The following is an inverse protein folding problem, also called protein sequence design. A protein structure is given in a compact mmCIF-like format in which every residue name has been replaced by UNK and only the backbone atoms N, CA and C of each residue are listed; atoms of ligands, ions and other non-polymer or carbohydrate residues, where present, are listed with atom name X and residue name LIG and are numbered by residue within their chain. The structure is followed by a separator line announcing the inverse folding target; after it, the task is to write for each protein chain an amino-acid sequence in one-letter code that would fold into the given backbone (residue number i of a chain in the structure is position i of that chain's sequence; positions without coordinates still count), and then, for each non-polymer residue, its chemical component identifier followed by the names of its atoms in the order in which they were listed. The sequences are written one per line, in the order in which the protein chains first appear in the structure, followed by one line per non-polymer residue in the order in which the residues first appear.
data_IF_453657638659
#
_entry.id   IF_453657638659
#
_cell.length_a   1.000
_cell.length_b   1.000
_cell.length_c   1.000
_cell.angle_alpha   90.00
_cell.angle_beta   90.00
_cell.angle_gamma   90.00
#
_symmetry.space_group_name_H-M   'P 1'
#
loop_
_entity.id
_entity.type
_entity.pdbx_description
1 polymer ?
#
# COMPACT_ATOMS: atom_id res chain seq x y z
N UNK A 1 6.92 17.61 12.71
CA UNK A 1 5.96 18.25 11.90
C UNK A 1 6.94 17.53 10.71
N UNK A 2 6.20 16.52 9.72
CA UNK A 2 6.88 16.37 8.69
C UNK A 2 6.76 17.26 7.42
N UNK A 3 8.14 16.93 6.69
CA UNK A 3 8.47 18.08 5.94
C UNK A 3 6.99 17.80 4.30
N UNK A 4 6.44 19.27 4.15
CA UNK A 4 5.75 19.37 3.45
C UNK A 4 5.78 20.49 2.46
N UNK A 5 5.70 20.66 1.14
CA UNK A 5 5.58 21.73 0.27
C UNK A 5 3.98 22.36 -0.45
N UNK A 6 3.58 23.08 0.92
CA UNK A 6 2.24 23.25 0.91
C UNK A 6 1.27 22.25 1.38
N UNK A 7 0.82 21.21 0.51
CA UNK A 7 -0.15 20.48 0.55
C UNK A 7 0.01 19.07 -0.17
N UNK A 8 1.38 19.18 -0.64
CA UNK A 8 2.07 18.14 -1.45
C UNK A 8 3.41 17.78 -0.08
N UNK A 9 3.53 16.24 0.30
CA UNK A 9 4.03 15.60 1.75
C UNK A 9 6.07 15.49 0.01
N UNK A 10 6.64 15.80 0.98
CA UNK A 10 8.36 15.74 0.14
C UNK A 10 8.63 14.22 1.14
N UNK A 11 9.39 13.29 -0.15
CA UNK A 11 9.86 12.60 0.52
C UNK A 11 10.69 12.69 1.18
N UNK A 12 11.08 11.68 2.61
CA UNK A 12 11.37 12.00 3.72
C UNK A 12 12.06 10.67 4.02
N UNK A 13 13.24 10.96 4.59
CA UNK A 13 14.11 10.22 5.11
C UNK A 13 14.44 10.02 6.21
N UNK A 14 14.07 9.02 7.54
CA UNK A 14 14.75 9.30 8.55
C UNK A 14 16.01 8.49 8.69
N UNK A 15 17.04 9.37 9.26
CA UNK A 15 18.46 8.82 9.66
C UNK A 15 18.97 8.61 10.80
N UNK A 16 19.71 7.72 11.13
CA UNK A 16 20.13 7.75 12.71
C UNK A 16 21.00 6.61 12.89
N UNK A 17 21.41 6.14 13.79
CA UNK A 17 22.41 4.82 13.95
C UNK A 17 21.34 3.72 14.39
N UNK A 18 21.67 2.86 14.44
CA UNK A 18 20.76 1.47 14.93
C UNK A 18 20.83 1.43 16.62
N UNK A 19 19.14 1.20 16.90
CA UNK A 19 18.47 1.55 18.07
C UNK A 19 18.06 2.69 18.03
N UNK A 20 18.21 4.09 17.18
CA UNK A 20 17.87 5.54 17.96
C UNK A 20 16.33 5.81 17.24
N UNK A 21 15.62 4.36 17.66
CA UNK A 21 13.74 4.38 17.47
C UNK A 21 13.14 4.58 16.20
N UNK A 22 14.10 4.51 14.77
CA UNK A 22 13.00 4.44 13.39
C UNK A 22 12.18 4.06 12.97
N UNK A 23 12.70 2.93 13.31
CA UNK A 23 11.34 1.60 13.30
C UNK A 23 10.45 1.71 14.15
N UNK A 24 10.50 2.10 15.26
CA UNK A 24 9.33 2.71 16.59
C UNK A 24 8.25 3.35 15.58
N UNK A 25 9.20 4.38 14.94
CA UNK A 25 8.48 5.62 14.97
C UNK A 25 7.22 5.56 13.88
N UNK A 26 8.34 4.73 12.89
CA UNK A 26 7.20 4.30 11.88
C UNK A 26 6.06 3.58 12.05
N UNK A 27 6.34 2.38 13.04
CA UNK A 27 4.88 1.66 13.55
C UNK A 27 4.04 1.70 14.13
N UNK A 28 4.21 3.10 15.14
CA UNK A 28 3.83 4.10 15.45
C UNK A 28 2.67 5.22 15.03
N UNK A 29 3.14 5.48 13.31
CA UNK A 29 2.28 6.06 12.57
C UNK A 29 1.22 4.77 11.56
N UNK A 30 1.87 3.86 11.68
CA UNK A 30 1.53 2.80 11.16
C UNK A 30 0.42 2.19 11.94
N UNK A 31 0.64 2.04 13.06
CA UNK A 31 -0.70 1.92 14.00
C UNK A 31 -1.96 2.82 14.24
N UNK A 32 -1.38 4.29 13.92
CA UNK A 32 -2.59 4.99 14.20
C UNK A 32 -3.83 5.36 13.14
N UNK A 33 -2.70 5.03 11.83
CA UNK A 33 -3.43 4.39 10.51
C UNK A 33 -4.29 3.41 10.63
N UNK A 34 -4.05 2.07 10.91
CA UNK A 34 -4.66 1.09 10.99
C UNK A 34 -5.76 0.98 12.47
N UNK A 35 -5.88 2.16 12.80
CA UNK A 35 -6.82 1.90 14.27
C UNK A 35 -8.07 3.04 13.58
N UNK A 36 -7.41 3.91 13.22
CA UNK A 36 -8.78 4.68 12.00
C UNK A 36 -9.17 3.79 11.21
N UNK A 37 -8.32 3.22 10.57
CA UNK A 37 -9.17 2.14 9.51
C UNK A 37 -9.68 0.90 10.19
N UNK A 38 -9.60 0.41 10.97
CA UNK A 38 -10.44 -0.68 11.74
C UNK A 38 -11.42 -0.12 12.36
N UNK A 39 -11.63 1.33 12.93
CA UNK A 39 -12.93 2.50 12.96
C UNK A 39 -13.73 1.87 11.98
N UNK A 40 -13.05 3.01 10.72
CA UNK A 40 -13.73 3.14 9.56
C UNK A 40 -14.44 2.08 9.03
N UNK A 41 -14.03 1.19 8.86
CA UNK A 41 -14.08 -0.13 8.57
C UNK A 41 -14.07 -1.72 9.15
N UNK A 42 -15.23 -1.59 10.20
CA UNK A 42 -15.00 -2.64 11.22
C UNK A 42 -14.56 -3.82 10.41
N UNK A 43 -15.18 -4.00 9.55
CA UNK A 43 -15.87 -5.44 8.70
C UNK A 43 -14.13 -5.88 7.96
N UNK A 44 -13.57 -5.10 7.88
CA UNK A 44 -12.25 -5.10 6.93
C UNK A 44 -10.79 -4.87 7.87
N UNK A 45 -11.00 -5.84 9.26
CA UNK A 45 -9.88 -5.30 10.06
C UNK A 45 -8.25 -6.10 9.11
N UNK A 46 -7.07 -5.25 9.58
CA UNK A 46 -5.78 -5.67 8.81
C UNK A 46 -5.32 -6.48 9.96
N UNK A 47 -5.25 -5.83 11.45
CA UNK A 47 -5.33 -6.54 12.73
C UNK A 47 -6.39 -7.20 13.30
N UNK A 48 -5.55 -8.19 14.37
CA UNK A 48 -7.10 -8.13 14.92
C UNK A 48 -8.06 -7.14 15.47
N UNK A 49 -9.63 -6.97 15.81
CA UNK A 49 -9.80 -6.57 16.87
C UNK A 49 -9.49 -6.36 18.32
N UNK A 50 -9.24 -5.09 18.66
CA UNK A 50 -8.13 -4.82 20.22
C UNK A 50 -7.25 -4.94 19.92
N UNK A 51 -6.51 -5.69 19.10
CA UNK A 51 -5.01 -5.62 18.55
C UNK A 51 -3.93 -4.10 18.32
N UNK A 52 -2.78 -4.04 18.45
CA UNK A 52 -1.96 -3.15 18.05
C UNK A 52 -0.95 -3.98 16.99
N UNK A 53 -0.51 -3.04 16.06
CA UNK A 53 0.42 -3.84 14.65
C UNK A 53 1.80 -3.96 15.58
N UNK A 54 1.99 -2.94 16.30
CA UNK A 54 2.91 -2.38 17.30
C UNK A 54 3.13 -3.20 18.43
N UNK A 55 4.13 -4.07 18.83
CA UNK A 55 4.38 -4.94 19.81
C UNK A 55 4.75 -3.39 21.16
N UNK A 56 4.11 -3.41 21.99
CA UNK A 56 3.63 -2.85 23.30
C UNK A 56 4.90 -3.12 24.23
N UNK A 57 6.02 -3.03 24.81
CA UNK A 57 7.36 -3.71 25.13
C UNK A 57 8.02 -2.76 25.77
N UNK A 58 8.10 -3.07 27.38
CA UNK A 58 9.03 -2.18 28.09
C UNK A 58 11.13 -2.01 27.26
N UNK A 59 10.84 -3.63 26.12
CA UNK A 59 12.77 -4.01 25.45
C UNK A 59 12.31 -2.36 24.61
N UNK A 60 11.32 -1.75 24.03
CA UNK A 60 11.67 -0.45 23.65
C UNK A 60 12.09 0.01 23.93
N UNK A 61 12.43 0.71 25.56
CA UNK A 61 13.00 1.77 26.27
C UNK A 61 14.11 1.79 25.90
N UNK A 62 14.95 3.06 25.59
CA UNK A 62 15.96 3.36 25.52
C UNK A 62 16.93 3.05 26.38
N UNK A 63 17.77 2.78 26.26
CA UNK A 63 18.99 1.79 27.39
C UNK A 63 19.34 3.11 28.73
N UNK A 64 18.71 2.67 29.61
CA UNK A 64 19.52 3.56 31.04
C UNK A 64 18.28 4.44 31.13
N UNK A 65 17.43 4.49 30.06
CA UNK A 65 15.86 5.39 30.47
C UNK A 65 14.78 4.35 31.30
N UNK A 66 13.75 5.33 31.92
CA UNK A 66 12.78 4.87 32.67
C UNK A 66 11.44 4.30 31.41
N UNK A 67 11.39 4.75 30.28
CA UNK A 67 10.19 4.74 29.51
C UNK A 67 10.72 5.81 28.68
N UNK A 68 9.51 5.42 27.56
CA UNK A 68 9.63 6.27 26.17
C UNK A 68 7.98 7.13 26.00
N UNK A 69 7.79 8.01 25.60
CA UNK A 69 6.46 8.21 24.86
C UNK A 69 6.78 8.65 23.57
N UNK A 70 5.43 8.61 22.87
CA UNK A 70 5.31 8.99 21.83
C UNK A 70 3.61 9.58 21.44
N UNK A 71 3.61 10.72 20.62
CA UNK A 71 2.51 10.94 19.81
C UNK A 71 2.22 11.47 18.03
N UNK A 72 1.60 10.46 17.85
CA UNK A 72 1.29 11.38 16.57
C UNK A 72 0.11 11.61 16.11
N UNK A 73 0.29 13.36 15.48
CA UNK A 73 -0.65 13.85 14.92
C UNK A 73 -1.11 14.14 13.74
N UNK A 74 -2.39 13.33 13.21
CA UNK A 74 -2.81 13.86 12.37
C UNK A 74 -3.82 14.66 11.43
N UNK A 75 -3.59 15.16 10.24
CA UNK A 75 -4.83 16.21 10.26
C UNK A 75 -6.29 15.95 10.85
N UNK A 76 -7.20 17.15 10.52
CA UNK A 76 -8.39 16.75 11.87
C UNK A 76 -8.35 16.42 12.90
N UNK A 77 -7.33 16.97 13.57
CA UNK A 77 -7.22 16.70 15.12
C UNK A 77 -7.37 15.19 15.44
N UNK A 78 -6.83 14.24 14.44
CA UNK A 78 -6.78 12.74 14.93
C UNK A 78 -5.22 12.55 15.60
N UNK A 79 -5.59 12.19 16.91
CA UNK A 79 -3.92 11.92 17.29
C UNK A 79 -4.11 10.43 17.77
N UNK A 80 -2.84 9.57 18.33
CA UNK A 80 -2.55 8.64 18.95
C UNK A 80 -1.57 8.94 19.94
N UNK A 81 -1.47 8.53 21.13
CA UNK A 81 -0.70 8.61 22.11
C UNK A 81 0.07 7.53 22.55
N UNK A 82 1.19 7.10 22.58
CA UNK A 82 1.41 5.85 23.45
C UNK A 82 2.86 6.36 24.74
N UNK A 83 2.53 5.84 26.25
CA UNK A 83 3.39 5.59 27.00
C UNK A 83 3.92 4.59 27.24
N UNK A 84 4.88 4.06 27.41
CA UNK A 84 5.32 2.98 28.11
C UNK A 84 6.52 3.20 29.65
N UNK A 85 6.60 2.54 30.12
CA UNK A 85 7.38 2.77 31.62
C UNK A 85 8.20 0.85 32.03
N UNK A 86 9.17 1.15 32.07
CA UNK A 86 9.76 -0.08 32.69
C UNK A 86 9.27 -0.98 33.94
N UNK A 87 8.76 0.01 34.26
CA UNK A 87 7.86 -0.62 35.96
C UNK A 87 6.27 0.08 36.06
N UNK A 88 5.38 -0.45 36.70
CA UNK A 88 4.23 0.07 37.18
C UNK A 88 4.42 1.41 37.68
N UNK A 89 3.31 2.83 37.20
CA UNK A 89 3.19 3.93 37.07
C UNK A 89 2.97 4.58 38.87
N UNK A 90 2.66 3.67 39.52
CA UNK A 90 2.80 3.40 41.30
C UNK A 90 4.01 3.33 41.67
N UNK A 91 5.07 3.01 40.69
CA UNK A 91 6.45 3.17 41.49
C UNK A 91 7.23 4.47 41.22
N UNK A 92 6.89 5.00 40.40
CA UNK A 92 7.16 6.07 40.31
C UNK A 92 6.65 7.59 40.79
N UNK A 93 5.52 7.47 41.15
CA UNK A 93 4.72 8.25 42.31
C UNK A 93 4.47 9.51 41.38
N UNK A 94 5.48 9.85 40.70
CA UNK A 94 5.07 11.46 40.23
C UNK A 94 5.55 11.40 38.97
N UNK A 95 5.48 11.60 37.71
CA UNK A 95 5.71 11.78 36.07
C UNK A 95 7.35 12.19 36.07
N UNK A 96 8.14 11.15 35.23
CA UNK A 96 8.89 10.92 35.20
C UNK A 96 9.64 12.07 34.79
N UNK A 97 11.18 13.00 35.02
CA UNK A 97 11.68 13.90 34.15
C UNK A 97 11.78 13.38 32.45
N UNK A 98 11.10 14.25 31.52
CA UNK A 98 11.09 14.47 30.30
C UNK A 98 9.37 14.26 29.87
N UNK A 99 8.35 13.96 30.87
CA UNK A 99 7.05 14.19 30.54
C UNK A 99 6.81 15.83 30.89
N UNK A 100 6.93 16.51 30.16
CA UNK A 100 6.60 18.06 30.72
C UNK A 100 5.81 18.73 29.88
N UNK A 101 5.26 18.35 28.19
CA UNK A 101 3.82 18.77 27.89
C UNK A 101 3.02 18.43 28.36
N UNK A 102 2.01 19.38 28.22
CA UNK A 102 0.68 19.46 28.48
C UNK A 102 -0.51 17.64 27.78
N UNK A 103 0.77 17.53 26.11
CA UNK A 103 0.29 16.50 25.80
C UNK A 103 0.43 14.72 26.35
N UNK A 104 1.40 14.48 26.94
CA UNK A 104 2.21 13.91 27.66
C UNK A 104 1.77 13.96 28.65
N UNK A 105 1.57 14.59 29.54
CA UNK A 105 1.08 14.46 30.87
C UNK A 105 -0.61 13.85 30.88
N UNK A 106 -1.37 14.60 30.07
CA UNK A 106 -2.28 13.66 29.78
C UNK A 106 -2.36 12.04 29.22
N UNK A 107 -1.41 11.68 28.76
CA UNK A 107 -1.21 10.55 28.35
C UNK A 107 -0.64 9.64 30.09
N UNK A 108 -0.05 10.58 30.96
CA UNK A 108 0.26 9.99 32.12
C UNK A 108 -0.69 9.97 33.26
N UNK A 109 -1.75 10.71 33.13
CA UNK A 109 -3.04 11.26 34.42
C UNK A 109 -3.90 10.13 33.72
N UNK A 110 -4.26 9.58 32.27
CA UNK A 110 -4.93 8.71 32.45
C UNK A 110 -4.33 7.12 32.26
N UNK A 111 -3.29 7.40 32.68
CA UNK A 111 -2.55 5.59 32.72
C UNK A 111 -2.98 5.19 34.25
N UNK A 112 -3.71 4.32 34.30
CA UNK A 112 -3.68 3.45 35.43
C UNK A 112 -2.55 3.43 36.77
N UNK A 113 -2.57 3.38 37.46
CA UNK A 113 -1.43 3.14 38.87
C UNK A 113 -0.68 1.26 38.62
N UNK A 114 -1.43 0.88 38.72
CA UNK A 114 -1.02 -0.65 38.15
C UNK A 114 -0.35 -0.87 36.74
N UNK A 115 -0.69 -0.04 35.87
CA UNK A 115 -0.03 -0.37 34.44
C UNK A 115 1.21 0.33 34.44
N UNK A 116 2.05 -0.55 33.15
CA UNK A 116 3.14 0.33 32.84
C UNK A 116 3.47 0.24 31.14
N UNK A 117 1.84 0.38 30.51
CA UNK A 117 1.69 0.91 29.31
C UNK A 117 0.49 1.33 29.23
N UNK A 118 0.34 2.58 28.29
CA UNK A 118 -1.11 3.18 27.97
C UNK A 118 -0.95 3.45 26.58
N UNK A 119 -2.21 3.35 25.94
CA UNK A 119 -2.74 3.69 24.91
C UNK A 119 -3.50 4.55 24.86
N UNK A 120 -3.69 6.01 24.31
CA UNK A 120 -4.71 6.57 24.01
C UNK A 120 -4.73 6.43 22.62
N UNK A 121 -6.37 6.99 22.13
CA UNK A 121 -6.39 7.58 20.85
C UNK A 121 -7.29 8.39 21.62
N UNK A 122 -7.92 9.84 20.30
CA UNK A 122 -8.84 10.63 20.33
C UNK A 122 -10.25 9.33 19.98
N UNK A 123 -11.50 10.37 20.37
CA UNK A 123 -12.61 9.35 20.32
C UNK A 123 -12.68 9.01 18.57
N UNK A 124 -12.62 8.26 18.02
CA UNK A 124 -12.71 8.05 16.42
C UNK A 124 -13.97 8.34 16.07
N UNK A 125 -15.16 8.13 16.90
CA UNK A 125 -16.50 8.19 16.87
C UNK A 125 -16.75 9.62 16.06
N UNK A 126 -16.14 11.02 16.90
CA UNK A 126 -16.56 12.00 16.58
C UNK A 126 -16.58 12.82 14.57
N UNK A 127 -15.41 11.75 13.83
CA UNK A 127 -14.81 12.78 12.73
C UNK A 127 -15.41 12.10 11.64
N UNK A 128 -16.28 12.84 11.38
CA UNK A 128 -17.70 12.08 9.64
C UNK A 128 -16.11 11.92 8.56
N UNK A 129 -15.01 12.80 8.21
CA UNK A 129 -14.43 13.04 7.29
C UNK A 129 -13.39 11.65 7.05
N UNK A 130 -13.22 10.73 8.17
CA UNK A 130 -11.81 9.58 8.33
C UNK A 130 -12.55 8.80 6.80
N UNK A 131 -13.63 8.82 6.43
CA UNK A 131 -13.89 7.77 5.41
C UNK A 131 -13.23 8.34 4.15
N UNK A 132 -13.40 9.57 4.01
CA UNK A 132 -12.39 10.58 2.65
C UNK A 132 -11.59 10.37 2.83
N UNK A 133 -10.49 10.06 3.98
CA UNK A 133 -8.98 10.05 4.02
C UNK A 133 -8.64 8.88 3.18
N UNK A 134 -9.58 7.84 3.68
CA UNK A 134 -9.06 6.54 3.20
C UNK A 134 -9.55 6.18 1.95
N UNK A 135 -10.79 6.80 1.18
CA UNK A 135 -10.99 6.88 -0.27
C UNK A 135 -9.87 7.36 -1.09
N UNK A 136 -9.94 8.85 -0.38
CA UNK A 136 -9.35 10.01 -1.62
C UNK A 136 -7.42 9.76 -1.59
N UNK A 137 -7.04 8.65 -0.60
CA UNK A 137 -6.23 8.72 -0.40
C UNK A 137 -5.07 7.40 -0.52
N UNK A 138 -3.89 7.12 -1.25
CA UNK A 138 -3.62 6.08 -1.30
C UNK A 138 -2.24 5.58 0.36
N UNK A 139 -2.61 4.85 1.25
CA UNK A 139 -2.33 4.50 2.84
C UNK A 139 -1.71 3.74 2.32
N UNK A 140 -0.39 2.95 2.34
CA UNK A 140 0.46 1.98 2.44
C UNK A 140 1.68 1.86 2.99
N UNK A 141 2.06 1.06 3.42
CA UNK A 141 2.92 0.22 4.35
C UNK A 141 3.86 -0.75 3.84
N UNK A 142 5.42 -0.48 3.22
CA UNK A 142 5.73 -1.70 3.22
C UNK A 142 6.84 -2.50 4.16
N UNK A 143 6.70 -3.25 5.04
CA UNK A 143 7.72 -3.42 6.34
C UNK A 143 8.83 -3.85 5.62
N UNK A 144 9.85 -3.68 6.41
CA UNK A 144 11.22 -4.15 5.87
C UNK A 144 11.48 -5.64 6.11
N UNK A 145 10.55 -6.48 6.94
CA UNK A 145 10.34 -8.01 7.19
C UNK A 145 9.74 -8.42 5.75
N UNK A 146 11.38 -8.66 4.35
CA UNK A 146 10.16 -9.63 3.41
C UNK A 146 10.11 -11.16 3.64
N UNK A 147 10.82 -11.88 4.66
CA UNK A 147 10.77 -13.26 5.27
C UNK A 147 9.96 -14.03 6.41
N UNK A 148 9.48 -12.86 6.90
CA UNK A 148 9.22 -13.71 8.31
C UNK A 148 7.62 -12.88 8.57
N UNK A 149 6.61 -13.57 8.55
CA UNK A 149 5.31 -13.25 8.82
C UNK A 149 5.39 -13.18 10.45
N UNK A 150 4.85 -11.38 11.03
CA UNK A 150 5.17 -11.22 12.40
C UNK A 150 4.60 -12.35 13.06
N UNK A 151 5.12 -12.46 13.91
CA UNK A 151 4.68 -13.47 15.25
C UNK A 151 3.06 -13.36 15.74
N UNK A 152 2.74 -12.04 15.66
CA UNK A 152 1.42 -11.33 16.12
C UNK A 152 0.29 -11.76 14.43
N UNK A 153 0.93 -11.58 13.37
CA UNK A 153 -0.24 -12.09 12.23
C UNK A 153 -1.01 -13.75 12.83
N UNK A 154 -2.29 -13.73 12.83
CA UNK A 154 -2.77 -14.68 12.78
C UNK A 154 -3.58 -15.75 11.76
N UNK A 155 -3.65 -16.95 12.10
CA UNK A 155 -4.31 -17.77 11.36
C UNK A 155 -5.29 -17.10 10.41
N UNK A 156 -6.15 -16.60 10.98
CA UNK A 156 -6.93 -15.71 10.49
C UNK A 156 -6.92 -14.88 9.21
N UNK A 157 -5.87 -14.35 8.76
CA UNK A 157 -5.48 -13.34 8.38
C UNK A 157 -4.92 -14.45 6.79
N UNK A 158 -4.05 -15.48 7.51
CA UNK A 158 -4.35 -16.26 6.41
C UNK A 158 -4.71 -17.30 5.06
N UNK A 159 -6.53 -16.88 6.24
CA UNK A 159 -7.33 -17.37 5.35
C UNK A 159 -8.45 -16.60 4.59
N UNK A 160 -7.94 -15.04 4.41
CA UNK A 160 -7.77 -13.97 3.95
C UNK A 160 -7.73 -13.79 2.66
N UNK A 161 -6.55 -14.62 2.25
CA UNK A 161 -6.21 -15.15 1.19
C UNK A 161 -7.02 -15.56 0.14
N UNK A 162 -8.14 -15.70 0.68
CA UNK A 162 -9.51 -16.58 -0.66
C UNK A 162 -10.07 -15.46 -0.45
N UNK A 163 -9.81 -15.30 -2.28
CA UNK A 163 -10.88 -14.64 -3.36
C UNK A 163 -11.04 -13.41 -3.33
N UNK A 164 -10.81 -13.05 -4.98
CA UNK A 164 -11.69 -11.47 -5.18
C UNK A 164 -12.92 -11.30 -4.97
N UNK A 165 -13.66 -11.61 -4.21
CA UNK A 165 -15.17 -12.03 -3.95
C UNK A 165 -15.29 -10.69 -3.65
N UNK A 166 -15.60 -9.43 -4.38
CA UNK A 166 -16.74 -8.41 -4.32
C UNK A 166 -16.81 -7.82 -2.68
N UNK A 167 -16.27 -7.38 -1.62
CA UNK A 167 -16.13 -6.90 -0.78
C UNK A 167 -16.87 -5.58 -0.82
N UNK A 168 -16.67 -5.07 -1.71
CA UNK A 168 -16.41 -3.46 -2.09
C UNK A 168 -17.89 -2.94 -2.26
N UNK A 169 -19.21 -3.64 -1.89
CA UNK A 169 -20.50 -3.01 -1.67
C UNK A 169 -21.11 -3.34 -0.34
N UNK A 170 -19.90 -3.48 0.40
CA UNK A 170 -20.46 -3.93 2.12
C UNK A 170 -20.11 -2.63 2.59
N UNK A 171 -21.44 -2.29 3.58
CA UNK A 171 -21.13 -1.05 4.05
C UNK A 171 -20.22 -1.63 5.71
N UNK A 172 -18.96 -0.51 5.53
CA UNK A 172 -17.90 -0.91 7.13
C UNK A 172 -16.98 -1.83 6.04
N UNK A 173 -17.04 -2.37 4.83
CA UNK A 173 -15.47 -2.97 4.33
C UNK A 173 -15.46 -2.30 3.21
N UNK A 174 -13.49 -2.83 3.41
CA UNK A 174 -13.04 -2.29 2.20
C UNK A 174 -12.06 -3.43 1.73
N UNK A 175 -11.47 -3.13 0.61
CA UNK A 175 -10.29 -4.06 -0.02
C UNK A 175 -9.01 -3.48 -0.21
N UNK A 176 -8.98 -2.18 0.46
CA UNK A 176 -7.79 -1.65 0.39
C UNK A 176 -6.82 -2.16 1.02
N UNK A 177 -5.37 -2.42 1.15
CA UNK A 177 -4.47 -2.83 2.09
C UNK A 177 -3.33 -1.69 2.65
N UNK A 178 -3.72 -1.50 3.84
CA UNK A 178 -2.59 -0.57 4.12
C UNK A 178 -0.92 -1.78 4.45
N UNK A 179 -1.00 -2.61 4.86
CA UNK A 179 0.24 -3.75 5.00
C UNK A 179 0.20 -4.34 3.93
N UNK A 180 1.70 -4.02 3.32
CA UNK A 180 2.23 -4.72 2.17
C UNK A 180 3.64 -5.50 2.12
N UNK A 181 3.09 -7.00 2.73
CA UNK A 181 4.73 -7.92 3.13
C UNK A 181 4.94 -7.76 1.89
N UNK A 182 4.58 -8.50 0.68
CA UNK A 182 5.15 -9.51 -0.43
C UNK A 182 4.11 -8.96 -1.96
N UNK A 183 3.99 -7.92 -2.26
CA UNK A 183 2.52 -7.88 -3.05
C UNK A 183 3.18 -7.89 -4.85
N UNK A 184 4.34 -8.76 -5.07
CA UNK A 184 4.61 -9.10 -6.19
C UNK A 184 3.56 -10.16 -6.52
N UNK A 185 3.36 -10.88 -6.40
CA UNK A 185 1.76 -11.83 -6.88
C UNK A 185 0.46 -11.00 -7.57
N UNK A 186 -0.11 -10.55 -6.22
CA UNK A 186 -1.02 -9.60 -6.31
C UNK A 186 -0.83 -8.54 -7.39
N UNK A 187 0.71 -7.55 -7.63
CA UNK A 187 0.78 -7.15 -8.52
C UNK A 187 0.50 -7.55 -10.00
N UNK A 188 0.90 -8.74 -10.19
CA UNK A 188 1.41 -10.00 -10.89
C UNK A 188 -0.35 -10.04 -11.55
N UNK A 189 -1.05 -10.65 -10.48
CA UNK A 189 -2.39 -10.82 -11.03
C UNK A 189 -3.46 -9.62 -11.23
N UNK A 190 -3.20 -8.30 -11.14
CA UNK A 190 -3.83 -7.10 -11.47
C UNK A 190 -3.37 -6.42 -12.63
N UNK A 191 -1.73 -7.02 -13.21
CA UNK A 191 -1.62 -6.65 -14.71
C UNK A 191 -2.28 -7.37 -15.26
N UNK A 192 -2.52 -8.93 -15.33
CA UNK A 192 -3.16 -9.88 -15.94
C UNK A 192 -4.83 -9.39 -16.15
N UNK A 193 -5.49 -9.12 -15.12
CA UNK A 193 -6.80 -8.50 -15.31
C UNK A 193 -6.61 -7.06 -16.44
N UNK A 194 -5.99 -6.08 -15.84
CA UNK A 194 -5.78 -4.84 -16.97
C UNK A 194 -5.30 -5.76 -18.20
N UNK A 195 -4.47 -6.22 -18.62
CA UNK A 195 -4.00 -6.74 -19.74
C UNK A 195 -5.27 -7.30 -20.65
N UNK A 196 -6.05 -8.26 -19.76
CA UNK A 196 -7.61 -8.65 -20.18
C UNK A 196 -8.47 -7.62 -20.66
N UNK A 197 -8.69 -6.95 -19.34
CA UNK A 197 -9.70 -5.66 -19.73
C UNK A 197 -9.11 -5.28 -21.08
N UNK A 198 -8.59 -4.45 -21.51
CA UNK A 198 -8.26 -3.62 -22.37
C UNK A 198 -8.14 -4.72 -24.31
N UNK A 199 -7.83 -5.72 -23.91
CA UNK A 199 -7.21 -6.23 -24.67
C UNK A 199 -9.63 -7.05 -25.24
N UNK A 200 -9.92 -7.05 -24.29
CA UNK A 200 -10.88 -7.16 -24.73
C UNK A 200 -12.12 -6.32 -24.90
N UNK A 201 -12.15 -5.22 -24.00
CA UNK A 201 -13.06 -4.41 -23.65
C UNK A 201 -12.69 -2.85 -24.06
N UNK A 202 -11.54 -2.34 -24.18
CA UNK A 202 -10.91 -1.26 -24.88
C UNK A 202 -10.30 -1.23 -26.30
N UNK A 203 -10.69 -2.36 -27.35
CA UNK A 203 -10.29 -2.33 -28.63
C UNK A 203 -10.56 -1.34 -29.22
N UNK A 204 -9.85 -0.92 -30.36
CA UNK A 204 -10.43 0.31 -30.87
C UNK A 204 -10.39 -0.39 -32.58
N UNK A 205 -11.07 -0.01 -33.45
CA UNK A 205 -11.33 0.10 -34.77
C UNK A 205 -11.73 0.65 -35.87
N UNK A 206 -11.34 0.98 -36.59
CA UNK A 206 -11.82 1.77 -37.93
C UNK A 206 -12.05 0.97 -38.85
N UNK A 207 -12.97 1.70 -39.46
CA UNK A 207 -13.68 1.03 -40.84
C UNK A 207 -12.70 1.70 -42.13
N UNK A 208 -12.30 0.36 -42.72
CA UNK A 208 -11.12 0.75 -43.80
C UNK A 208 -11.96 0.14 -45.04
N UNK A 209 -12.18 1.15 -45.89
CA UNK A 209 -12.95 0.28 -47.50
C UNK A 209 -11.69 0.00 -48.03
N UNK A 210 -11.82 -1.37 -48.67
CA UNK A 210 -11.21 -1.91 -49.77
C UNK A 210 -11.70 -2.63 -50.97
N UNK A 211 -11.14 -2.04 -51.90
CA UNK A 211 -11.94 -2.37 -52.92
C UNK A 211 -11.31 -3.78 -53.62
N UNK A 212 -11.93 -4.60 -53.80
CA UNK A 212 -11.48 -6.04 -54.65
C UNK A 212 -11.61 -5.90 -56.18
N UNK A 213 -10.75 -5.27 -57.02
CA UNK A 213 -10.90 -5.69 -58.71
C UNK A 213 -10.27 -6.94 -58.32
N UNK A 214 -12.25 -7.92 -58.91
CA UNK A 214 -11.22 -8.85 -59.38
C UNK A 214 -11.64 -8.83 -60.88
N UNK A 215 -11.09 -8.77 -61.92
CA UNK A 215 -11.02 -8.92 -63.52
C UNK A 215 -12.42 -8.50 -63.89
N UNK A 216 -13.13 -7.75 -64.46
CA UNK A 216 -13.91 -7.49 -65.38
C UNK A 216 -15.39 -7.23 -65.00
N UNK A 217 -15.14 -7.09 -63.32
CA UNK A 217 -16.54 -7.04 -62.49
C UNK A 217 -17.04 -5.93 -62.20
N UNK A 218 -17.71 -5.08 -61.46
CA UNK A 218 -17.75 -3.55 -60.90
C UNK A 218 -16.97 -3.90 -59.70
N UNK A 219 -16.19 -2.89 -59.50
CA UNK A 219 -15.86 -2.69 -57.83
C UNK A 219 -17.16 -2.92 -57.07
N UNK A 220 -17.00 -4.37 -56.17
CA UNK A 220 -17.62 -4.68 -55.10
C UNK A 220 -16.44 -4.31 -53.93
N UNK A 221 -16.60 -3.01 -53.59
CA UNK A 221 -15.71 -2.79 -52.05
C UNK A 221 -16.43 -2.99 -50.51
N UNK A 222 -15.94 -3.47 -49.79
CA UNK A 222 -16.19 -4.18 -48.58
C UNK A 222 -15.41 -3.13 -47.70
N UNK A 223 -16.13 -2.89 -46.52
CA UNK A 223 -15.76 -2.02 -45.27
C UNK A 223 -15.49 -3.15 -44.24
N UNK A 224 -14.02 -3.07 -43.71
CA UNK A 224 -13.36 -3.93 -43.19
C UNK A 224 -12.89 -3.40 -41.83
N UNK A 225 -13.12 -3.91 -41.01
CA UNK A 225 -12.73 -3.04 -39.39
C UNK A 225 -11.17 -3.19 -39.65
N UNK A 226 -10.72 -2.58 -39.02
CA UNK A 226 -8.81 -2.73 -39.21
C UNK A 226 -8.84 -1.61 -37.99
N UNK A 227 -8.04 -2.90 -36.96
CA UNK A 227 -7.76 -2.46 -35.22
C UNK A 227 -6.37 -1.32 -35.59
N UNK A 228 -6.84 -0.29 -34.73
CA UNK A 228 -6.01 0.57 -34.26
C UNK A 228 -5.26 0.56 -33.04
N UNK A 229 -5.50 -0.52 -32.01
CA UNK A 229 -4.79 -0.29 -30.90
C UNK A 229 -6.11 -0.43 -29.97
N UNK A 230 -5.57 -0.03 -28.72
CA UNK A 230 -6.50 -0.23 -27.52
C UNK A 230 -6.18 1.21 -26.44
N UNK A 231 -7.76 1.43 -26.43
CA UNK A 231 -8.02 2.92 -25.37
C UNK A 231 -8.84 2.92 -24.41
N UNK A 232 -8.44 3.41 -23.78
CA UNK A 232 -8.89 3.39 -22.05
C UNK A 232 -8.37 3.47 -20.96
N UNK A 233 -9.26 3.04 -19.47
CA UNK A 233 -8.34 3.05 -18.23
C UNK A 233 -7.50 2.26 -18.32
N UNK A 234 -8.00 0.81 -18.95
CA UNK A 234 -6.85 -0.38 -18.24
C UNK A 234 -5.87 0.04 -19.20
N UNK A 235 -5.84 0.03 -20.03
CA UNK A 235 -4.77 1.01 -21.50
C UNK A 235 -3.90 2.04 -21.08
N UNK A 236 -4.50 2.98 -19.99
CA UNK A 236 -3.75 3.81 -19.70
C UNK A 236 -2.94 3.12 -18.24
N UNK A 237 -3.23 2.91 -17.77
CA UNK A 237 -2.74 1.83 -16.23
C UNK A 237 -1.84 1.61 -16.79
N UNK A 238 -1.65 0.47 -17.87
CA UNK A 238 -0.91 -0.32 -18.74
C UNK A 238 0.71 0.53 -18.94
N UNK A 239 0.16 1.31 -19.53
CA UNK A 239 0.88 2.12 -20.20
C UNK A 239 2.05 2.73 -18.85
N UNK A 240 1.32 3.50 -18.13
CA UNK A 240 2.03 4.08 -16.68
C UNK A 240 2.97 2.75 -16.32
N UNK A 241 2.50 1.50 -16.10
CA UNK A 241 3.37 0.42 -15.50
C UNK A 241 4.46 0.00 -16.47
N UNK A 242 4.56 0.27 -18.11
CA UNK A 242 5.73 0.29 -18.86
C UNK A 242 6.36 1.57 -19.00
N UNK A 243 6.26 2.56 -18.59
CA UNK A 243 6.70 3.70 -18.14
C UNK A 243 7.68 3.76 -16.84
N UNK A 244 6.89 3.03 -15.98
CA UNK A 244 7.66 2.83 -14.72
C UNK A 244 8.54 1.97 -14.76
N UNK A 245 8.54 1.08 -15.79
CA UNK A 245 9.41 -0.62 -15.44
C UNK A 245 10.38 0.26 -17.02
N UNK A 246 10.14 1.05 -17.70
CA UNK A 246 11.36 1.67 -18.72
C UNK A 246 12.32 2.63 -17.91
N UNK A 247 12.13 3.70 -16.67
CA UNK A 247 12.79 4.57 -15.76
C UNK A 247 13.37 2.98 -15.00
N UNK A 248 12.83 2.30 -14.71
CA UNK A 248 13.48 1.07 -13.68
C UNK A 248 14.52 0.37 -14.24
N UNK A 249 14.72 -0.19 -15.59
CA UNK A 249 15.31 -0.64 -16.25
C UNK A 249 16.42 0.12 -17.47
N UNK A 250 16.39 1.37 -17.17
CA UNK A 250 16.96 2.87 -17.82
C UNK A 250 16.46 2.29 -19.54
N UNK A 251 15.77 1.87 -19.96
CA UNK A 251 15.44 1.47 -21.27
C UNK A 251 14.32 2.53 -21.72
N UNK A 252 14.69 3.83 -22.50
CA UNK A 252 13.71 4.62 -23.43
C UNK A 252 12.80 4.45 -24.42
N UNK A 253 13.09 2.98 -25.16
CA UNK A 253 12.35 2.72 -26.60
C UNK A 253 11.94 1.37 -26.62
N UNK A 254 10.54 0.70 -26.79
CA UNK A 254 10.05 -0.63 -27.11
C UNK A 254 10.35 -1.49 -26.26
N UNK A 255 10.24 -1.35 -25.01
CA UNK A 255 9.25 -2.16 -24.10
C UNK A 255 8.36 -2.43 -24.09
N UNK A 256 8.04 -3.97 -23.92
CA UNK A 256 6.91 -4.73 -24.21
C UNK A 256 6.72 -5.83 -23.04
N UNK A 257 5.79 -5.89 -22.14
CA UNK A 257 5.21 -6.83 -21.24
C UNK A 257 4.94 -7.88 -22.46
N UNK A 258 5.69 -9.08 -22.12
CA UNK A 258 5.19 -10.42 -22.91
C UNK A 258 4.14 -11.15 -21.43
N UNK A 259 3.28 -11.62 -21.96
CA UNK A 259 2.38 -12.44 -20.97
C UNK A 259 2.85 -14.14 -21.70
N UNK A 260 3.10 -15.07 -21.00
CA UNK A 260 2.99 -16.36 -21.18
C UNK A 260 1.84 -17.06 -21.49
N UNK A 261 1.73 -18.20 -21.92
CA UNK A 261 0.68 -19.32 -21.73
C UNK A 261 -0.21 -19.93 -21.24
N UNK A 262 -1.29 -19.82 -20.82
CA UNK A 262 -2.03 -20.01 -19.71
C UNK A 262 -1.27 -21.24 -18.39
N UNK A 263 -0.81 -22.07 -18.54
CA UNK A 263 0.09 -22.75 -18.19
C UNK A 263 1.01 -22.36 -17.74
N UNK A 264 1.77 -21.52 -18.14
CA UNK A 264 2.73 -20.63 -17.60
C UNK A 264 2.96 -19.26 -17.71
N UNK A 265 2.00 -18.73 -16.58
CA UNK A 265 2.16 -17.27 -16.61
C UNK A 265 2.93 -16.49 -16.00
N UNK A 266 3.95 -16.35 -16.57
CA UNK A 266 5.40 -15.92 -17.00
C UNK A 266 4.96 -14.17 -17.34
N UNK A 267 5.19 -13.06 -16.19
CA UNK A 267 5.20 -12.05 -17.36
C UNK A 267 6.84 -11.35 -17.73
N UNK A 268 6.89 -11.69 -18.80
CA UNK A 268 8.46 -11.35 -19.40
C UNK A 268 8.90 -10.00 -20.11
N UNK A 269 9.60 -9.05 -19.49
CA UNK A 269 9.75 -7.90 -20.42
C UNK A 269 10.93 -8.15 -21.57
N UNK A 270 10.38 -7.51 -22.73
CA UNK A 270 11.11 -7.60 -23.87
C UNK A 270 11.39 -6.20 -24.37
N UNK A 271 12.59 -6.28 -25.15
CA UNK A 271 12.56 -4.77 -25.77
C UNK A 271 13.00 -5.45 -27.31
N UNK A 272 12.04 -4.34 -28.03
CA UNK A 272 12.27 -4.98 -29.43
C UNK A 272 11.75 -6.56 -29.79
N UNK A 273 12.54 -7.19 -30.34
CA UNK A 273 12.59 -8.75 -30.54
C UNK A 273 13.13 -9.67 -29.36
N UNK A 274 13.86 -8.80 -28.34
CA UNK A 274 15.05 -9.82 -27.46
C UNK A 274 14.26 -9.66 -25.96
N UNK A 275 14.37 -10.80 -25.43
CA UNK A 275 13.88 -11.05 -24.32
C UNK A 275 14.89 -10.85 -22.96
N UNK A 276 14.51 -9.43 -22.72
CA UNK A 276 15.65 -8.62 -21.49
C UNK A 276 15.19 -9.67 -20.13
N UNK A 277 14.06 -9.69 -19.48
CA UNK A 277 13.71 -10.55 -18.33
C UNK A 277 12.79 -11.96 -18.87
N UNK A 278 13.02 -12.96 -18.32
CA UNK A 278 12.05 -14.11 -18.75
C UNK A 278 10.87 -14.09 -18.01
N UNK A 279 11.34 -13.98 -16.39
CA UNK A 279 10.21 -13.38 -15.44
C UNK A 279 10.14 -12.53 -14.62
N UNK A 280 9.11 -11.27 -13.96
CA UNK A 280 9.62 -10.25 -13.25
C UNK A 280 9.90 -10.39 -12.35
N UNK A 281 10.19 -11.95 -11.35
CA UNK A 281 10.63 -12.70 -10.60
C UNK A 281 11.85 -12.92 -10.67
N UNK A 282 12.43 -12.79 -11.47
CA UNK A 282 14.22 -12.66 -12.33
C UNK A 282 14.63 -10.97 -11.94
N UNK A 283 14.39 -10.46 -11.32
CA UNK A 283 14.54 -8.64 -11.48
C UNK A 283 15.41 -8.98 -9.99
N UNK A 284 16.21 -7.57 -9.86
CA UNK A 284 17.46 -7.59 -9.04
C UNK A 284 15.95 -7.29 -7.67
N UNK A 285 16.77 -7.85 -6.47
CA UNK A 285 15.85 -6.85 -5.09
C UNK A 285 15.31 -5.61 -4.93
N UNK A 286 16.63 -4.64 -5.64
CA UNK A 286 16.42 -3.35 -5.74
C UNK A 286 15.16 -2.72 -6.66
N UNK A 287 15.36 -3.26 -7.71
CA UNK A 287 13.75 -3.63 -8.99
C UNK A 287 13.03 -3.67 -8.78
N UNK A 288 12.99 -5.12 -7.73
CA UNK A 288 11.38 -5.93 -7.10
C UNK A 288 10.95 -5.20 -6.60
N UNK A 289 11.81 -4.22 -5.26
CA UNK A 289 11.09 -3.32 -4.17
C UNK A 289 10.49 -2.36 -5.04
N UNK A 290 11.16 -1.47 -6.05
CA UNK A 290 10.59 -0.14 -6.54
C UNK A 290 9.30 -0.73 -7.52
N UNK A 291 9.29 -1.57 -8.30
CA UNK A 291 8.55 -2.14 -9.18
C UNK A 291 7.09 -2.55 -8.23
N UNK A 292 7.63 -3.06 -6.91
CA UNK A 292 6.04 -3.56 -5.81
C UNK A 292 5.74 -2.27 -5.04
N UNK A 293 6.56 -1.02 -5.32
CA UNK A 293 6.68 0.18 -4.67
C UNK A 293 5.46 0.76 -5.29
N UNK A 294 5.50 0.89 -7.38
CA UNK A 294 5.11 1.91 -8.24
C UNK A 294 3.52 1.24 -8.52
N UNK A 295 3.91 -0.38 -8.47
CA UNK A 295 2.65 -1.06 -8.99
C UNK A 295 1.34 -1.04 -8.15
N UNK A 296 2.25 -1.17 -6.56
CA UNK A 296 0.97 -1.09 -5.44
C UNK A 296 0.17 0.35 -5.11
N UNK A 297 1.02 1.18 -5.66
CA UNK A 297 0.65 2.65 -5.46
C UNK A 297 -0.55 2.80 -6.35
N UNK A 298 -0.15 2.18 -7.88
CA UNK A 298 -1.49 2.04 -9.08
C UNK A 298 -2.44 1.56 -9.13
N UNK A 299 -2.29 0.45 -8.43
CA UNK A 299 -3.12 -0.54 -7.60
C UNK A 299 -4.16 -0.25 -6.53
N UNK A 300 -3.96 0.64 -5.65
CA UNK A 300 -4.29 0.92 -4.97
C UNK A 300 -5.53 2.02 -5.29
N UNK A 301 -4.87 3.08 -6.15
CA UNK A 301 -5.21 4.58 -6.63
C UNK A 301 -6.27 4.02 -7.94
N UNK A 302 -6.20 2.29 -8.45
CA UNK A 302 -7.55 1.70 -9.39
C UNK A 302 -8.45 1.40 -8.57
N UNK A 303 -8.63 0.77 -7.20
CA UNK A 303 -9.62 0.46 -6.23
C UNK A 303 -10.40 1.62 -6.01
#
# INVERSE_FOLDING_TARGET
MLPFDHERPKSTVFVGANGSGKSILLSHIVNGLLLAKQHTYPGSPEVEIDKVYKLRSPQYIALGKDFYCARVDYTNSLWIGELQLNRQKQVFGEPPAGIDNADMKTLWDNMEETEANHLSTMSLFEHTGLKNNFSDNCILYFPPDRYEDPAWLNEMNLLSKASHLNLSHLEGHTDRKIINYSPLQENQDWLFELAYDFSVFELQTSPVFVNFNRDGNSPQGRTLSVFQGYSGKSKTLFDLVLQVMGLLLEKDDDLRLSIGPRHDRRLSVMVGDQRLIPNIFQLSSGEISLLNLFLTILRDFDL
#
